data_IF_197695149144
#
_entry.id   IF_197695149144
#
_cell.length_a   1.000
_cell.length_b   1.000
_cell.length_c   1.000
_cell.angle_alpha   90.00
_cell.angle_beta   90.00
_cell.angle_gamma   90.00
#
_symmetry.space_group_name_H-M   'P 1'
#
loop_
_entity.id
_entity.type
_entity.pdbx_description
1 polymer ?
#
# COMPACT_ATOMS: atom_id res chain seq x y z
N UNK A 1 6.66 -13.50 -16.20
CA UNK A 1 6.77 -15.14 -15.65
C UNK A 1 7.15 -16.24 -16.31
N UNK A 2 8.26 -16.81 -16.29
CA UNK A 2 8.71 -17.01 -16.89
C UNK A 2 8.73 -19.04 -16.78
N UNK A 3 8.19 -19.30 -15.36
CA UNK A 3 8.31 -20.62 -14.99
C UNK A 3 7.32 -21.02 -14.09
N UNK A 4 5.99 -20.62 -14.01
CA UNK A 4 4.45 -20.94 -13.48
C UNK A 4 3.50 -21.17 -14.57
N UNK A 5 3.06 -21.70 -13.79
CA UNK A 5 1.27 -21.40 -13.79
C UNK A 5 0.32 -20.93 -12.40
N UNK A 6 -0.47 -20.11 -12.31
CA UNK A 6 -1.06 -19.87 -11.06
C UNK A 6 -1.23 -20.91 -10.39
N UNK A 7 -1.32 -20.93 -8.80
CA UNK A 7 -1.67 -19.77 -8.54
C UNK A 7 -0.15 -18.86 -8.35
N UNK A 8 -0.40 -17.88 -8.56
CA UNK A 8 0.54 -16.61 -8.36
C UNK A 8 0.74 -16.14 -7.03
N UNK A 9 1.29 -16.18 -5.84
CA UNK A 9 1.38 -15.37 -4.05
C UNK A 9 2.57 -14.79 -4.64
N UNK A 10 2.55 -13.17 -4.31
CA UNK A 10 3.77 -12.94 -4.62
C UNK A 10 3.92 -11.21 -3.55
N UNK A 11 4.74 -11.13 -3.00
CA UNK A 11 4.84 -9.57 -2.45
C UNK A 11 6.13 -9.19 -2.40
N UNK A 12 6.58 -8.26 -3.20
CA UNK A 12 7.91 -6.99 -3.67
C UNK A 12 7.85 -5.65 -3.01
N UNK A 13 9.09 -6.08 -1.93
CA UNK A 13 9.49 -5.26 -1.63
C UNK A 13 10.30 -4.62 -1.91
N UNK A 14 10.82 -3.10 -2.44
CA UNK A 14 11.99 -2.71 -2.87
C UNK A 14 12.06 -1.67 -2.67
N UNK A 15 12.98 -0.40 -2.70
CA UNK A 15 13.30 0.24 -3.60
C UNK A 15 13.49 0.92 -5.00
N UNK A 16 12.14 2.01 -5.16
CA UNK A 16 11.51 2.89 -6.23
C UNK A 16 12.14 4.05 -6.19
N UNK A 17 12.60 4.93 -7.38
CA UNK A 17 12.28 5.93 -7.55
C UNK A 17 11.96 7.05 -8.09
N UNK A 18 11.57 8.65 -8.09
CA UNK A 18 10.70 9.16 -8.80
C UNK A 18 11.20 10.37 -8.78
N UNK A 19 11.70 11.03 -9.71
CA UNK A 19 11.87 12.64 -10.28
C UNK A 19 11.10 13.59 -9.90
N UNK A 20 11.36 13.63 -8.31
CA UNK A 20 10.77 14.73 -7.92
C UNK A 20 11.74 15.58 -6.73
N UNK A 21 11.41 16.97 -6.54
CA UNK A 21 11.97 17.83 -5.95
C UNK A 21 12.16 16.91 -4.08
N UNK A 22 13.28 17.34 -3.52
CA UNK A 22 13.28 16.63 -2.11
C UNK A 22 12.45 17.64 -1.25
N UNK A 23 11.37 17.05 -0.46
CA UNK A 23 10.91 18.09 1.01
C UNK A 23 10.36 17.12 1.77
N UNK A 24 10.03 17.64 3.00
CA UNK A 24 9.78 17.12 4.27
C UNK A 24 8.28 16.02 4.16
N UNK A 25 7.82 16.07 3.10
CA UNK A 25 6.87 15.38 2.01
C UNK A 25 6.90 14.09 1.35
N UNK A 26 7.92 14.60 0.33
CA UNK A 26 8.42 13.54 -0.83
C UNK A 26 9.75 13.99 -0.82
N UNK A 27 10.55 12.45 -1.43
CA UNK A 27 12.23 12.28 -1.69
C UNK A 27 12.01 11.50 -2.97
N UNK A 28 13.56 11.60 -3.68
CA UNK A 28 13.87 11.09 -4.81
C UNK A 28 13.64 9.62 -5.00
N UNK A 29 13.98 8.85 -4.07
CA UNK A 29 13.53 7.53 -4.03
C UNK A 29 13.26 7.71 -2.60
N UNK A 30 12.42 6.40 -2.12
CA UNK A 30 11.43 6.07 -1.31
C UNK A 30 11.23 4.32 -1.50
N UNK A 31 10.66 3.56 -0.55
CA UNK A 31 9.86 1.96 -0.19
C UNK A 31 8.87 1.85 -0.47
N UNK A 32 8.83 1.15 -1.88
CA UNK A 32 7.45 0.71 -1.84
C UNK A 32 7.16 -0.69 -1.62
N UNK A 33 6.04 -1.56 -1.30
CA UNK A 33 5.79 -3.39 -1.08
C UNK A 33 4.72 -3.06 -2.04
N UNK A 34 4.83 -3.82 -3.16
CA UNK A 34 3.71 -4.55 -4.22
C UNK A 34 3.41 -5.44 -3.69
N UNK A 35 1.76 -5.91 -3.58
CA UNK A 35 1.61 -7.46 -3.51
C UNK A 35 0.38 -8.02 -4.93
N UNK A 36 0.79 -9.26 -5.34
CA UNK A 36 -0.11 -9.30 -6.46
C UNK A 36 -0.48 -11.18 -5.72
N UNK A 37 -1.60 -11.45 -6.53
CA UNK A 37 -2.36 -12.64 -6.07
C UNK A 37 -3.09 -13.10 -7.43
N UNK A 38 -2.63 -14.07 -8.31
CA UNK A 38 -3.64 -14.66 -9.36
C UNK A 38 -4.15 -16.29 -9.33
N UNK A 39 -5.11 -16.48 -9.45
CA UNK A 39 -5.67 -17.63 -8.90
C UNK A 39 -7.09 -18.04 -10.01
N UNK A 40 -7.77 -19.39 -10.01
CA UNK A 40 -8.84 -18.84 -10.79
C UNK A 40 -10.03 -19.00 -9.66
N UNK A 41 -11.01 -18.22 -10.07
CA UNK A 41 -11.88 -16.90 -9.48
C UNK A 41 -11.74 -15.88 -8.41
N UNK A 42 -10.60 -15.35 -8.64
CA UNK A 42 -10.08 -14.20 -7.47
C UNK A 42 -11.46 -12.73 -7.94
N UNK A 43 -11.59 -12.45 -6.54
CA UNK A 43 -12.97 -11.92 -6.85
C UNK A 43 -12.10 -10.16 -5.98
N UNK A 44 -13.24 -9.85 -6.42
CA UNK A 44 -12.92 -7.81 -5.77
C UNK A 44 -12.99 -7.68 -3.93
N UNK A 45 -13.98 -8.90 -3.94
CA UNK A 45 -14.09 -9.22 -2.43
C UNK A 45 -12.85 -10.06 -1.61
N UNK A 46 -11.93 -10.62 -2.58
CA UNK A 46 -10.49 -11.12 -1.65
C UNK A 46 -9.74 -10.16 -1.70
N UNK A 47 -9.85 -8.98 -2.62
CA UNK A 47 -9.25 -7.81 -2.28
C UNK A 47 -9.70 -6.86 -1.07
N UNK A 48 -10.76 -6.88 -1.25
CA UNK A 48 -11.43 -5.85 0.24
C UNK A 48 -10.73 -6.58 1.58
N UNK A 49 -10.88 -8.08 1.41
CA UNK A 49 -10.84 -8.72 2.69
C UNK A 49 -9.38 -8.99 3.34
N UNK A 50 -8.24 -9.22 2.16
CA UNK A 50 -6.73 -8.97 2.43
C UNK A 50 -6.96 -7.77 3.01
N UNK A 51 -6.71 -6.77 2.24
CA UNK A 51 -6.56 -5.40 2.78
C UNK A 51 -7.27 -4.85 4.20
N UNK A 52 -8.34 -4.96 4.34
CA UNK A 52 -8.95 -5.09 5.71
C UNK A 52 -8.19 -5.72 7.01
N UNK A 53 -7.64 -7.24 6.52
CA UNK A 53 -6.99 -8.01 7.75
C UNK A 53 -5.39 -7.39 7.78
N UNK A 54 -4.88 -6.61 6.72
CA UNK A 54 -3.70 -6.18 7.07
C UNK A 54 -3.79 -4.84 7.64
N UNK A 55 -4.80 -4.32 7.69
CA UNK A 55 -5.34 -2.53 8.33
C UNK A 55 -5.27 -3.19 9.39
N UNK A 56 -6.19 -4.05 9.67
CA UNK A 56 -6.76 -4.12 11.52
C UNK A 56 -5.18 -4.96 11.79
N UNK A 57 -4.55 -5.76 11.41
CA UNK A 57 -3.42 -6.51 12.34
C UNK A 57 -2.13 -5.44 11.97
N UNK A 58 -1.81 -3.76 11.36
CA UNK A 58 -1.14 -3.07 11.33
C UNK A 58 -1.37 -1.97 12.37
N UNK A 59 -2.90 -1.77 12.11
CA UNK A 59 -2.90 -0.31 12.84
C UNK A 59 -4.03 -0.41 14.18
N UNK A 60 -4.40 -1.60 14.38
CA UNK A 60 -5.22 -2.39 15.26
C UNK A 60 -6.88 -2.22 15.42
N UNK A 61 -7.49 -3.18 16.04
CA UNK A 61 -8.77 -3.53 15.81
C UNK A 61 -9.67 -1.98 15.98
N UNK A 62 -10.51 -1.97 15.03
CA UNK A 62 -11.74 -1.29 14.94
C UNK A 62 -10.85 0.41 13.90
N UNK A 63 -9.87 0.37 13.34
CA UNK A 63 -9.34 0.93 12.26
C UNK A 63 -10.34 0.83 11.26
N UNK A 64 -11.01 2.17 10.60
CA UNK A 64 -11.44 1.90 9.37
C UNK A 64 -11.33 2.09 8.23
N UNK A 65 -11.81 1.56 7.28
CA UNK A 65 -10.93 1.80 5.62
C UNK A 65 -12.81 2.36 5.27
N UNK A 66 -11.60 3.03 4.08
CA UNK A 66 -12.61 3.09 2.95
C UNK A 66 -12.06 2.86 1.55
N UNK A 67 -12.66 2.51 0.55
CA UNK A 67 -12.60 2.19 -0.52
C UNK A 67 -12.85 3.66 -1.81
N UNK A 68 -12.33 3.84 -2.41
CA UNK A 68 -12.60 5.19 -3.27
C UNK A 68 -12.28 4.64 -4.46
N UNK A 69 -13.43 4.74 -6.11
CA UNK A 69 -12.74 4.46 -7.24
C UNK A 69 -11.52 5.31 -7.80
N UNK A 70 -11.03 4.90 -8.73
CA UNK A 70 -9.70 5.43 -9.11
C UNK A 70 -9.71 4.80 -10.51
N UNK A 71 -8.42 4.77 -10.88
CA UNK A 71 -7.96 4.62 -12.02
C UNK A 71 -6.26 4.40 -11.88
N UNK A 72 -5.94 2.99 -12.50
CA UNK A 72 -4.73 2.67 -12.76
C UNK A 72 -4.42 1.97 -14.33
N UNK A 73 -3.59 2.80 -15.02
CA UNK A 73 -3.74 1.53 -16.02
C UNK A 73 -3.74 -0.39 -16.04
N UNK A 74 -2.89 -0.46 -14.90
CA UNK A 74 -3.00 -2.12 -14.90
C UNK A 74 -3.57 -2.73 -14.05
N UNK A 75 -5.08 -1.96 -13.78
CA UNK A 75 -6.16 -3.29 -12.67
C UNK A 75 -7.34 -2.65 -13.63
N UNK A 76 -8.40 -3.25 -13.31
CA UNK A 76 -10.21 -2.79 -13.44
C UNK A 76 -10.66 -3.85 -13.21
N UNK A 77 -11.81 -3.80 -12.13
CA UNK A 77 -11.68 -2.09 -11.25
C UNK A 77 -10.76 -1.52 -10.48
N UNK A 78 -10.44 -0.75 -10.21
CA UNK A 78 -9.54 0.30 -9.80
C UNK A 78 -9.87 0.77 -8.32
N UNK A 79 -9.06 0.91 -7.41
CA UNK A 79 -9.49 1.68 -5.96
C UNK A 79 -8.22 2.43 -5.31
N UNK A 80 -8.50 3.62 -4.66
CA UNK A 80 -8.16 3.88 -3.28
C UNK A 80 -8.36 3.38 -2.54
N UNK A 81 -7.28 3.68 -0.92
CA UNK A 81 -7.76 2.76 0.40
C UNK A 81 -7.30 3.56 0.81
N UNK A 82 -8.30 4.52 1.99
CA UNK A 82 -8.11 5.17 3.07
C UNK A 82 -8.06 4.59 4.05
N UNK A 83 -7.09 4.56 5.36
CA UNK A 83 -7.92 4.35 6.51
C UNK A 83 -8.46 5.72 7.58
N UNK A 84 -8.84 5.46 8.34
CA UNK A 84 -9.00 6.43 9.46
C UNK A 84 -7.95 6.93 10.03
N UNK A 85 -8.16 8.44 10.90
CA UNK A 85 -7.15 9.25 11.27
C UNK A 85 -7.15 8.75 12.75
N UNK A 86 -5.76 7.81 13.04
CA UNK A 86 -5.33 7.67 14.26
C UNK A 86 -4.74 8.25 15.30
N UNK A 87 -4.59 9.55 14.95
CA UNK A 87 -3.95 10.64 15.54
C UNK A 87 -5.62 11.59 16.02
N UNK A 88 -6.62 11.69 15.11
CA UNK A 88 -7.40 12.83 15.39
C UNK A 88 -8.68 12.07 15.67
N UNK A 89 -8.86 10.61 15.22
CA UNK A 89 -10.39 9.70 15.51
C UNK A 89 -11.19 10.24 14.85
N UNK A 90 -10.89 10.68 13.56
CA UNK A 90 -11.80 11.23 12.77
C UNK A 90 -12.48 12.56 12.94
N UNK A 91 -11.81 13.70 13.97
CA UNK A 91 -11.85 14.87 14.52
C UNK A 91 -11.53 16.19 13.14
N UNK A 92 -9.93 15.46 12.71
CA UNK A 92 -9.30 16.44 11.68
C UNK A 92 -8.49 16.88 11.68
N UNK A 93 -7.29 16.68 11.64
CA UNK A 93 -6.08 17.05 11.83
C UNK A 93 -5.01 17.46 10.62
N UNK A 94 -3.88 18.38 10.89
CA UNK A 94 -2.70 18.56 9.81
C UNK A 94 -2.79 17.34 8.93
N UNK A 95 -1.99 16.25 9.59
CA UNK A 95 -2.02 14.78 9.06
C UNK A 95 -3.15 14.33 8.04
N UNK A 96 -4.15 14.34 8.57
CA UNK A 96 -5.72 14.01 7.85
C UNK A 96 -6.08 14.94 6.48
N UNK A 97 -5.09 16.61 6.91
CA UNK A 97 -6.05 17.41 6.15
C UNK A 97 -7.29 17.88 5.86
N UNK A 98 -7.42 17.80 7.59
CA UNK A 98 -8.83 17.73 8.48
C UNK A 98 -9.93 16.69 7.75
N UNK A 99 -10.00 15.78 7.08
CA UNK A 99 -10.85 14.73 6.09
C UNK A 99 -10.59 13.54 6.98
N UNK A 100 -10.48 13.84 8.37
CA UNK A 100 -10.59 12.25 8.95
C UNK A 100 -10.10 10.91 8.51
N UNK A 101 -9.87 11.07 7.44
CA UNK A 101 -8.82 10.19 6.72
C UNK A 101 -7.51 10.53 6.09
N UNK A 102 -6.61 9.02 5.73
CA UNK A 102 -5.40 9.34 5.00
C UNK A 102 -5.49 8.07 4.16
N UNK A 103 -5.14 8.22 2.97
CA UNK A 103 -5.06 7.01 1.65
C UNK A 103 -3.49 6.81 2.13
N UNK A 104 -3.90 5.00 2.21
CA UNK A 104 -2.26 4.73 2.36
C UNK A 104 -1.68 3.42 0.98
N UNK A 105 -2.98 3.18 -0.03
CA UNK A 105 -2.70 2.56 -1.16
C UNK A 105 -3.65 2.60 -2.01
N UNK A 106 -2.97 2.43 -3.20
CA UNK A 106 -3.35 1.78 -4.48
C UNK A 106 -3.94 0.54 -4.60
N UNK A 107 -4.91 -0.03 -5.20
CA UNK A 107 -5.08 -1.87 -5.67
C UNK A 107 -6.72 -1.55 -6.83
N UNK A 108 -6.33 -2.97 -7.07
CA UNK A 108 -7.48 -3.27 -8.19
C UNK A 108 -7.54 -4.54 -8.56
N UNK A 109 -8.01 -4.86 -9.52
CA UNK A 109 -8.22 -6.39 -10.24
C UNK A 109 -7.17 -6.34 -11.26
N UNK A 110 -6.19 -6.91 -11.48
CA UNK A 110 -5.54 -7.10 -12.57
C UNK A 110 -5.93 -7.19 -14.23
N UNK A 111 -5.95 -6.02 -14.37
CA UNK A 111 -6.30 -5.70 -15.79
C UNK A 111 -6.00 -7.25 -17.00
N UNK A 112 -7.27 -7.62 -17.93
CA UNK A 112 -6.77 -8.48 -18.33
C UNK A 112 -5.50 -8.86 -19.47
N UNK A 113 -5.63 -7.27 -20.05
CA UNK A 113 -4.16 -7.20 -20.91
C UNK A 113 -2.86 -7.28 -20.33
N UNK A 114 -2.90 -7.10 -18.87
CA UNK A 114 -1.86 -7.84 -18.24
C UNK A 114 -1.41 -9.22 -17.91
N UNK A 115 -2.40 -9.77 -17.74
CA UNK A 115 -2.48 -11.05 -17.76
C UNK A 115 -2.08 -11.84 -19.41
N UNK A 116 -2.50 -11.45 -20.19
CA UNK A 116 -2.75 -12.41 -21.37
C UNK A 116 -1.07 -11.50 -21.82
N UNK A 117 -0.24 -10.32 -21.97
CA UNK A 117 0.88 -10.22 -22.21
C UNK A 117 1.99 -10.94 -21.61
N UNK A 118 1.25 -11.69 -19.97
CA UNK A 118 2.43 -12.52 -19.65
C UNK A 118 2.15 -13.85 -19.93
N UNK A 119 1.68 -14.28 -20.76
CA UNK A 119 0.79 -15.53 -21.16
C UNK A 119 0.14 -16.25 -20.02
N UNK A 120 -1.01 -15.55 -19.36
CA UNK A 120 -1.87 -16.06 -18.62
C UNK A 120 -3.11 -15.90 -19.15
N UNK A 121 -4.48 -17.09 -19.53
CA UNK A 121 -5.65 -17.31 -20.04
C UNK A 121 -6.15 -15.71 -18.93
N UNK A 122 -6.52 -14.88 -19.18
CA UNK A 122 -7.36 -14.00 -18.57
C UNK A 122 -9.05 -14.43 -18.52
N UNK A 123 -9.66 -15.55 -19.15
CA UNK A 123 -10.95 -16.09 -19.38
C UNK A 123 -11.30 -16.78 -18.07
N UNK A 124 -9.87 -17.70 -17.67
CA UNK A 124 -9.70 -18.67 -16.84
C UNK A 124 -9.02 -18.17 -15.04
N UNK A 125 -7.85 -17.65 -15.39
CA UNK A 125 -7.71 -16.83 -14.51
C UNK A 125 -7.90 -15.31 -14.02
N UNK A 126 -7.94 -14.65 -12.53
CA UNK A 126 -8.28 -13.61 -12.28
C UNK A 126 -7.46 -13.55 -11.16
N UNK A 127 -7.27 -12.19 -10.80
CA UNK A 127 -6.36 -11.50 -9.81
C UNK A 127 -6.72 -9.88 -9.69
N UNK A 128 -5.83 -9.66 -7.89
CA UNK A 128 -5.75 -8.69 -8.13
C UNK A 128 -4.11 -7.88 -7.34
N UNK A 129 -3.71 -7.10 -7.30
CA UNK A 129 -2.72 -6.45 -7.05
C UNK A 129 -2.87 -5.19 -6.24
N UNK A 130 -2.37 -4.84 -5.30
CA UNK A 130 -2.04 -3.41 -4.01
C UNK A 130 -0.66 -3.22 -4.43
N UNK A 131 -0.56 -1.34 -4.24
CA UNK A 131 1.01 -1.25 -3.87
C UNK A 131 0.77 0.09 -2.55
N UNK A 132 1.66 -0.04 -1.68
CA UNK A 132 1.97 1.11 -0.55
C UNK A 132 3.10 1.48 -0.21
N UNK A 133 3.18 2.72 -0.11
CA UNK A 133 4.77 2.96 0.28
C UNK A 133 4.81 3.02 1.88
N UNK A 134 6.10 2.34 2.22
CA UNK A 134 6.51 2.25 3.65
C UNK A 134 6.37 3.26 4.20
N UNK A 135 7.01 4.36 3.94
CA UNK A 135 7.47 5.89 4.66
C UNK A 135 6.41 6.56 5.15
N UNK A 136 5.29 6.52 4.09
CA UNK A 136 3.65 7.02 4.31
C UNK A 136 3.06 5.94 5.90
N UNK A 137 3.23 4.70 6.12
CA UNK A 137 2.54 3.95 6.38
C UNK A 137 3.32 4.28 8.12
N UNK A 138 4.34 4.06 8.22
CA UNK A 138 5.47 4.22 9.16
C UNK A 138 5.06 5.33 9.78
N UNK A 139 5.09 6.76 9.02
CA UNK A 139 4.54 8.02 9.11
C UNK A 139 3.51 8.05 10.01
N UNK A 140 2.42 7.91 9.46
CA UNK A 140 1.35 7.47 10.12
C UNK A 140 1.16 6.50 11.75
N UNK A 141 1.60 5.12 11.43
CA UNK A 141 1.80 4.74 12.83
C UNK A 141 3.04 5.23 13.85
N UNK A 142 3.97 6.30 13.29
CA UNK A 142 4.39 6.61 14.84
C UNK A 142 4.72 8.13 14.33
N UNK A 143 3.95 8.98 13.98
CA UNK A 143 3.56 10.01 13.87
C UNK A 143 4.72 10.80 13.56
N UNK A 144 6.03 10.29 12.49
CA UNK A 144 6.72 10.55 12.40
C UNK A 144 6.26 12.06 10.93
N UNK A 145 7.02 13.18 11.47
CA UNK A 145 6.75 14.58 10.40
C UNK A 145 7.66 14.97 8.65
N UNK A 146 8.22 13.97 9.14
CA UNK A 146 9.30 14.59 7.77
C UNK A 146 10.08 12.87 7.30
N UNK A 147 9.49 12.69 6.52
CA UNK A 147 10.27 11.79 5.56
C UNK A 147 11.73 11.73 5.32
N UNK A 148 12.62 12.84 5.50
CA UNK A 148 13.78 12.80 4.97
C UNK A 148 15.03 12.08 6.46
N UNK A 149 14.32 11.90 7.60
CA UNK A 149 14.94 10.95 8.27
C UNK A 149 15.00 10.15 8.55
N UNK A 150 14.14 9.17 7.77
CA UNK A 150 14.61 7.68 6.96
C UNK A 150 15.85 7.73 6.47
N UNK A 151 16.23 8.58 5.47
CA UNK A 151 17.35 8.41 4.72
C UNK A 151 18.72 9.20 5.40
N UNK A 152 18.65 9.98 6.07
CA UNK A 152 19.72 10.76 6.92
C UNK A 152 20.15 9.75 7.95
N UNK A 153 19.46 8.77 8.30
CA UNK A 153 20.28 7.97 9.62
C UNK A 153 21.10 8.64 10.99
N UNK A 154 20.73 9.71 11.06
CA UNK A 154 20.40 10.49 12.18
C UNK A 154 20.25 9.42 13.45
N UNK A 155 21.30 8.97 14.65
CA UNK A 155 21.63 8.01 15.69
C UNK A 155 20.41 8.08 16.19
N UNK A 156 20.05 9.38 16.81
CA UNK A 156 19.16 9.76 17.62
C UNK A 156 17.45 9.19 17.08
N UNK A 157 17.61 9.16 15.88
CA UNK A 157 16.16 9.36 15.51
C UNK A 157 16.39 7.54 15.51
N UNK A 158 17.09 6.39 15.21
CA UNK A 158 17.24 5.27 14.88
C UNK A 158 17.06 4.52 16.64
N UNK A 159 17.83 5.30 16.97
CA UNK A 159 17.48 4.90 18.52
C UNK A 159 16.12 4.67 19.64
N UNK A 160 15.42 5.48 18.84
CA UNK A 160 14.09 5.47 19.23
C UNK A 160 13.06 4.05 18.77
N UNK A 161 13.46 3.10 17.82
CA UNK A 161 12.92 2.23 17.68
C UNK A 161 13.97 0.68 17.97
N UNK A 162 14.83 0.76 19.28
CA UNK A 162 15.64 -0.40 18.79
C UNK A 162 14.28 -1.68 19.96
N UNK A 163 13.83 -0.90 20.32
CA UNK A 163 12.07 -2.46 21.38
C UNK A 163 11.45 -2.93 20.52
N UNK A 164 11.53 -2.21 18.99
CA UNK A 164 10.30 -3.05 18.33
C UNK A 164 10.68 -4.59 17.63
N UNK A 165 11.73 -4.74 17.35
CA UNK A 165 12.61 -5.76 17.01
C UNK A 165 11.78 -7.13 18.23
N UNK A 166 11.54 -7.25 19.40
CA UNK A 166 10.58 -8.40 19.81
C UNK A 166 9.77 -9.33 19.60
#
# INVERSE_FOLDING_TARGET
MEMGKPPFRAIMPGRVYRNEAISARAHCFFHQVEGLYVDENVSFADLKQTLYHFVQELYGEGTKLRFRPSYFPFTEPSAEMDVSCSICKGAGCQMCKYSGWVEILGCGMVDPNVLENCGIDAEKYTGFAFGMGIERITNLKYQIKDLRLFSENDVRFLNQFQTEIS
#
